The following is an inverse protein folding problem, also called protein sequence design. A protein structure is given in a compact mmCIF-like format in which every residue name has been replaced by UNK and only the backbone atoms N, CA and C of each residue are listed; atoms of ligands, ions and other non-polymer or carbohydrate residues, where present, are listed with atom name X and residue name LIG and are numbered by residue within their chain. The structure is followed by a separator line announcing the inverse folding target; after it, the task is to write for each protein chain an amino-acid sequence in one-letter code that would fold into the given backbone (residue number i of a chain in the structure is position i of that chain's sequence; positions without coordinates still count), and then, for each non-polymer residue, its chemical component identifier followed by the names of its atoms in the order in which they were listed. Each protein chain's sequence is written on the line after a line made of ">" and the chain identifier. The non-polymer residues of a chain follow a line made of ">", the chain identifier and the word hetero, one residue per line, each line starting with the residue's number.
data_IF_151081701628
#
_entry.id   IF_151081701628
#
_cell.length_a   1.000
_cell.length_b   1.000
_cell.length_c   1.000
_cell.angle_alpha   90.00
_cell.angle_beta   90.00
_cell.angle_gamma   90.00
#
_symmetry.space_group_name_H-M   'P 1'
#
loop_
_entity.id
_entity.type
_entity.pdbx_description
1 polymer ?
#
# COMPACT_ATOMS: atom_id res chain seq x y z
N UNK A 1 3.71 -26.37 2.22
CA UNK A 1 4.92 -26.31 2.81
C UNK A 1 5.90 -26.38 2.08
N UNK A 2 6.30 -24.97 1.08
CA UNK A 2 7.17 -24.84 0.19
C UNK A 2 8.37 -23.48 1.46
N UNK A 3 7.67 -22.76 2.04
CA UNK A 3 8.29 -21.60 2.55
C UNK A 3 8.46 -21.57 4.14
N UNK A 4 8.90 -22.70 4.75
CA UNK A 4 9.49 -22.53 6.34
C UNK A 4 10.66 -22.00 6.45
N UNK A 5 11.44 -21.39 5.59
CA UNK A 5 12.69 -20.39 5.66
C UNK A 5 12.80 -19.01 5.88
N UNK A 6 11.11 -18.43 6.00
CA UNK A 6 10.52 -17.11 5.69
C UNK A 6 10.58 -16.48 7.46
N UNK A 7 10.75 -17.21 8.75
CA UNK A 7 10.73 -16.90 9.89
C UNK A 7 11.74 -16.40 10.80
N UNK A 8 11.33 -15.37 11.42
CA UNK A 8 12.41 -15.00 12.37
C UNK A 8 12.68 -16.05 13.50
N UNK A 9 14.17 -15.36 14.11
CA UNK A 9 14.57 -16.43 15.59
C UNK A 9 13.61 -15.43 16.70
N UNK A 10 13.96 -16.47 17.30
CA UNK A 10 13.42 -15.76 18.26
C UNK A 10 13.79 -14.86 19.23
N UNK A 11 13.01 -13.92 20.66
CA UNK A 11 14.04 -12.56 20.62
C UNK A 11 14.13 -12.76 22.26
N UNK A 12 14.80 -12.29 23.15
CA UNK A 12 15.02 -11.62 24.27
C UNK A 12 14.42 -10.61 24.87
N UNK A 13 14.11 -9.67 23.54
CA UNK A 13 13.70 -8.23 23.76
C UNK A 13 12.38 -8.03 23.71
N UNK A 14 11.45 -8.30 24.89
CA UNK A 14 10.16 -8.71 24.90
C UNK A 14 9.42 -7.25 25.21
N UNK A 15 10.07 -5.68 25.05
CA UNK A 15 9.67 -5.11 24.79
C UNK A 15 9.19 -5.24 22.91
N UNK A 16 9.70 -5.59 22.07
CA UNK A 16 9.86 -5.54 21.03
C UNK A 16 8.72 -6.48 20.50
N UNK A 17 8.51 -7.24 21.15
CA UNK A 17 7.65 -8.85 20.89
C UNK A 17 6.64 -8.16 21.49
N UNK A 18 6.35 -7.09 22.61
CA UNK A 18 5.09 -6.87 23.01
C UNK A 18 4.68 -5.86 21.88
N UNK A 19 5.54 -5.20 21.43
CA UNK A 19 4.93 -4.26 20.34
C UNK A 19 3.69 -4.06 19.11
N UNK A 20 2.83 -3.50 19.39
CA UNK A 20 1.94 -3.93 18.88
C UNK A 20 2.30 -4.17 17.05
N UNK A 21 2.97 -3.26 16.61
CA UNK A 21 3.26 -4.04 15.55
C UNK A 21 3.67 -5.22 14.73
N UNK A 22 4.06 -5.73 15.88
CA UNK A 22 4.52 -6.99 16.09
C UNK A 22 3.45 -7.93 16.33
N UNK A 23 2.18 -7.53 17.07
CA UNK A 23 1.60 -8.57 17.15
C UNK A 23 0.47 -8.54 15.75
N UNK A 24 0.13 -7.31 14.97
CA UNK A 24 -0.15 -6.83 13.66
C UNK A 24 0.90 -8.06 12.50
N UNK A 25 1.98 -7.88 12.84
CA UNK A 25 3.09 -8.81 12.03
C UNK A 25 2.48 -10.25 12.43
N UNK A 26 2.08 -10.59 12.60
CA UNK A 26 1.58 -11.91 13.62
C UNK A 26 0.37 -12.46 13.08
N UNK A 27 -0.49 -11.24 12.86
CA UNK A 27 -1.78 -11.47 12.29
C UNK A 27 -1.46 -11.76 10.58
N UNK A 28 -1.08 -10.98 10.24
CA UNK A 28 -0.75 -10.31 8.68
C UNK A 28 -0.12 -11.83 7.99
N UNK A 29 1.09 -12.30 8.54
CA UNK A 29 1.87 -13.58 7.80
C UNK A 29 2.60 -14.43 8.94
N UNK A 30 2.67 -14.03 10.19
CA UNK A 30 2.94 -14.89 11.75
C UNK A 30 4.55 -15.04 11.37
N UNK A 31 5.34 -13.82 10.64
CA UNK A 31 6.78 -14.02 10.46
C UNK A 31 7.28 -12.97 12.21
N UNK A 32 6.10 -12.65 12.95
CA UNK A 32 6.47 -12.03 13.99
C UNK A 32 7.56 -12.60 14.77
N UNK A 33 8.26 -11.64 15.48
CA UNK A 33 8.78 -12.19 16.75
C UNK A 33 8.31 -12.81 18.04
N UNK A 34 9.03 -13.81 18.39
CA UNK A 34 8.34 -14.43 19.11
C UNK A 34 9.20 -14.77 20.76
N UNK A 35 9.18 -14.28 22.07
CA UNK A 35 9.88 -14.88 22.69
C UNK A 35 10.52 -15.77 23.25
N UNK A 36 11.91 -15.59 23.74
CA UNK A 36 12.19 -17.29 24.30
C UNK A 36 11.85 -17.64 25.05
N UNK A 37 11.50 -16.81 26.24
CA UNK A 37 10.39 -17.16 27.12
C UNK A 37 9.20 -18.36 27.27
N UNK A 38 8.73 -18.52 25.45
CA UNK A 38 7.62 -19.85 25.55
C UNK A 38 8.42 -20.60 25.41
N UNK A 39 9.79 -21.14 25.56
CA UNK A 39 10.52 -22.02 25.38
C UNK A 39 10.90 -22.54 26.58
N UNK A 40 10.59 -21.96 27.82
CA UNK A 40 11.19 -22.61 29.30
C UNK A 40 10.62 -23.29 29.71
N UNK A 41 11.46 -24.54 30.18
CA UNK A 41 11.11 -25.73 30.94
C UNK A 41 10.12 -25.88 31.89
N UNK A 42 10.26 -24.55 32.71
CA UNK A 42 9.05 -24.21 33.40
C UNK A 42 7.85 -23.18 33.22
N UNK A 43 6.68 -23.49 32.67
CA UNK A 43 5.91 -23.26 32.08
C UNK A 43 5.02 -22.24 33.21
N UNK A 44 4.00 -21.17 32.69
CA UNK A 44 3.56 -20.12 33.50
C UNK A 44 2.38 -20.63 34.03
N UNK A 45 2.07 -21.77 33.21
CA UNK A 45 0.95 -21.73 33.56
C UNK A 45 0.52 -23.91 33.30
N UNK A 46 0.21 -24.35 34.90
CA UNK A 46 -0.12 -26.14 34.35
C UNK A 46 -1.19 -26.44 33.55
N UNK A 47 -0.40 -27.77 32.89
CA UNK A 47 -1.23 -28.55 31.49
C UNK A 47 -2.66 -28.57 32.46
N UNK A 48 -3.57 -28.27 31.67
CA UNK A 48 -5.04 -28.39 31.78
C UNK A 48 -5.65 -29.67 30.47
N UNK A 49 -6.00 -30.55 30.80
CA UNK A 49 -6.60 -31.34 29.64
C UNK A 49 -8.00 -30.93 29.67
N UNK A 50 -8.30 -29.61 29.05
CA UNK A 50 -9.80 -29.11 28.97
C UNK A 50 -10.23 -29.27 27.60
N UNK A 51 -11.90 -29.86 28.13
CA UNK A 51 -12.75 -29.88 27.26
C UNK A 51 -14.36 -28.99 26.84
N UNK A 52 -14.07 -28.10 26.11
CA UNK A 52 -15.39 -27.51 25.73
C UNK A 52 -16.38 -28.26 25.24
N UNK A 53 -16.47 -29.40 24.56
CA UNK A 53 -16.63 -30.38 23.07
C UNK A 53 -18.24 -30.49 23.57
N UNK A 54 -19.45 -30.29 22.70
CA UNK A 54 -20.64 -30.90 22.95
C UNK A 54 -21.25 -30.86 21.47
N UNK A 55 -22.39 -30.90 21.77
CA UNK A 55 -23.51 -30.04 20.07
C UNK A 55 -22.69 -28.58 20.17
N UNK A 56 -23.21 -28.47 18.97
CA UNK A 56 -23.06 -26.60 18.36
C UNK A 56 -23.63 -25.56 19.10
N UNK A 57 -24.52 -26.11 19.70
CA UNK A 57 -25.08 -25.17 20.84
C UNK A 57 -24.49 -25.23 22.04
N UNK A 58 -24.28 -26.37 22.90
CA UNK A 58 -23.82 -26.35 24.12
C UNK A 58 -22.04 -25.81 23.73
N UNK A 59 -21.77 -25.64 22.39
CA UNK A 59 -20.71 -24.87 22.40
C UNK A 59 -20.39 -23.60 22.47
N UNK A 60 -21.24 -23.52 21.25
CA UNK A 60 -21.92 -21.76 21.47
C UNK A 60 -22.04 -20.82 22.86
N UNK A 61 -22.87 -21.74 23.37
CA UNK A 61 -23.38 -21.79 25.41
C UNK A 61 -21.94 -21.13 26.00
N UNK A 62 -20.81 -22.52 26.07
CA UNK A 62 -19.99 -22.64 26.55
C UNK A 62 -18.68 -21.46 26.35
N UNK A 63 -18.32 -21.04 24.62
CA UNK A 63 -17.67 -19.84 24.53
C UNK A 63 -18.78 -18.31 25.13
N UNK A 64 -19.68 -18.30 24.64
CA UNK A 64 -20.40 -17.16 25.54
C UNK A 64 -20.36 -16.90 27.02
N UNK A 65 -20.54 -18.04 27.91
CA UNK A 65 -20.18 -17.58 29.01
C UNK A 65 -18.85 -17.16 29.31
N UNK A 66 -18.06 -17.57 28.89
CA UNK A 66 -16.44 -17.30 28.88
C UNK A 66 -16.86 -15.88 28.48
N UNK A 67 -17.16 -15.64 27.89
CA UNK A 67 -17.15 -13.62 27.19
C UNK A 67 -18.12 -12.99 28.67
N UNK A 68 -19.35 -13.64 28.95
CA UNK A 68 -19.88 -13.07 29.86
C UNK A 68 -19.02 -12.96 31.20
N UNK A 69 -18.29 -13.98 31.78
CA UNK A 69 -17.58 -14.00 33.06
C UNK A 69 -16.72 -12.83 32.52
N UNK A 70 -15.73 -12.70 31.63
CA UNK A 70 -14.97 -11.80 31.39
C UNK A 70 -15.33 -10.02 31.26
N UNK A 71 -16.77 -9.92 31.40
CA UNK A 71 -17.74 -9.03 31.32
C UNK A 71 -17.22 -8.21 29.49
N UNK A 72 -17.47 -8.94 28.43
CA UNK A 72 -17.57 -8.48 27.36
C UNK A 72 -18.69 -8.76 26.63
N UNK A 73 -18.98 -7.75 25.93
CA UNK A 73 -20.16 -7.50 25.15
C UNK A 73 -19.87 -8.34 23.61
N UNK A 74 -20.59 -9.34 22.86
CA UNK A 74 -20.26 -9.63 21.53
C UNK A 74 -21.60 -9.39 20.83
N UNK A 75 -20.88 -8.77 19.98
CA UNK A 75 -21.67 -8.21 18.87
C UNK A 75 -21.49 -9.37 17.38
N UNK A 76 -22.75 -9.52 16.97
CA UNK A 76 -23.26 -11.38 15.72
C UNK A 76 -23.48 -10.10 14.83
N UNK A 77 -23.14 -10.24 13.57
CA UNK A 77 -23.75 -9.93 12.52
C UNK A 77 -23.96 -10.96 11.29
N UNK A 78 -25.62 -12.08 11.49
CA UNK A 78 -25.29 -12.81 10.54
C UNK A 78 -26.06 -12.31 8.92
N UNK A 79 -25.03 -13.25 8.26
CA UNK A 79 -25.14 -13.34 7.05
C UNK A 79 -25.90 -14.61 5.87
N UNK A 80 -27.35 -14.35 5.44
CA UNK A 80 -27.48 -15.71 4.75
C UNK A 80 -27.79 -14.86 3.38
N UNK A 81 -27.25 -13.99 2.84
CA UNK A 81 -27.85 -13.42 1.79
C UNK A 81 -26.93 -14.43 0.73
N UNK A 82 -25.84 -15.19 0.58
CA UNK A 82 -25.30 -16.50 -0.56
C UNK A 82 -26.25 -17.70 -0.49
N UNK A 83 -27.12 -18.12 0.67
CA UNK A 83 -27.56 -19.61 0.85
C UNK A 83 -26.52 -20.32 1.70
N UNK A 84 -25.40 -19.82 1.89
CA UNK A 84 -24.39 -20.46 2.96
C UNK A 84 -24.67 -19.67 4.23
N UNK A 85 -24.48 -19.76 5.59
CA UNK A 85 -24.59 -19.17 6.67
C UNK A 85 -23.17 -18.67 7.12
N UNK A 86 -23.05 -17.44 6.94
CA UNK A 86 -21.65 -16.63 7.31
C UNK A 86 -22.37 -15.45 8.65
N UNK A 87 -21.07 -15.46 9.65
CA UNK A 87 -21.35 -14.92 10.74
C UNK A 87 -20.08 -13.92 10.21
N UNK A 88 -20.23 -12.42 11.22
CA UNK A 88 -18.98 -11.52 11.33
C UNK A 88 -19.37 -11.18 13.13
N UNK A 89 -18.07 -11.61 13.74
CA UNK A 89 -18.21 -11.50 15.06
C UNK A 89 -16.84 -10.22 15.79
N UNK A 90 -17.93 -9.54 16.47
CA UNK A 90 -16.74 -8.14 17.11
C UNK A 90 -16.64 -8.45 18.49
N UNK A 91 -15.90 -8.29 19.34
CA UNK A 91 -15.74 -8.13 20.77
C UNK A 91 -14.77 -7.06 21.17
N UNK A 92 -15.30 -6.09 21.51
CA UNK A 92 -14.50 -5.28 21.86
C UNK A 92 -13.45 -5.07 22.93
N UNK A 93 -12.07 -5.10 22.91
CA UNK A 93 -11.05 -4.98 23.79
C UNK A 93 -10.78 -6.67 23.74
N UNK A 94 -11.38 -7.96 22.80
CA UNK A 94 -10.60 -9.43 22.27
C UNK A 94 -10.20 -8.91 20.99
N UNK A 95 -10.90 -8.79 20.00
CA UNK A 95 -11.34 -9.37 18.83
C UNK A 95 -10.19 -8.44 17.82
N UNK A 96 -9.74 -7.31 18.03
CA UNK A 96 -9.68 -6.45 17.96
C UNK A 96 -7.87 -6.68 17.58
N UNK A 97 -7.49 -6.28 15.99
CA UNK A 97 -6.81 -6.52 15.58
C UNK A 97 -5.31 -5.13 15.29
N UNK A 98 -6.27 -3.94 15.11
CA UNK A 98 -5.66 -2.51 15.01
C UNK A 98 -6.04 -2.08 16.35
N UNK A 99 -5.78 -0.92 17.03
CA UNK A 99 -5.98 0.14 17.88
C UNK A 99 -6.88 0.81 17.38
N UNK A 100 -7.54 1.13 18.76
CA UNK A 100 -8.30 2.10 18.59
C UNK A 100 -7.80 3.72 17.70
N UNK A 101 -6.35 3.79 18.10
CA UNK A 101 -6.13 5.31 17.93
C UNK A 101 -5.81 5.32 15.64
N UNK A 102 -6.16 3.97 15.71
CA UNK A 102 -5.99 4.04 13.89
C UNK A 102 -6.74 4.49 13.59
N UNK A 103 -7.98 4.59 13.69
CA UNK A 103 -9.25 5.67 13.39
C UNK A 103 -8.65 6.85 12.92
N UNK A 104 -7.52 7.77 13.94
CA UNK A 104 -6.79 9.35 13.79
C UNK A 104 -6.03 9.05 13.12
N UNK A 105 -4.65 8.14 13.10
CA UNK A 105 -3.28 7.61 12.54
C UNK A 105 -2.95 7.15 11.25
N UNK A 106 -3.83 6.22 10.99
CA UNK A 106 -4.07 5.11 9.71
C UNK A 106 -5.07 4.70 9.35
N UNK A 107 -6.27 5.46 9.38
CA UNK A 107 -7.49 5.36 8.34
C UNK A 107 -7.45 5.33 7.69
N UNK A 108 -7.38 3.74 6.65
CA UNK A 108 -7.26 3.47 5.81
C UNK A 108 -8.69 4.81 4.24
N UNK A 109 -9.44 5.73 4.86
CA UNK A 109 -10.44 6.46 4.05
C UNK A 109 -9.29 7.62 3.97
N UNK A 110 -8.46 8.16 4.92
CA UNK A 110 -7.45 9.21 4.29
C UNK A 110 -6.96 10.00 3.22
N UNK A 111 -7.42 8.67 1.97
CA UNK A 111 -6.83 9.12 0.71
C UNK A 111 -7.81 9.16 0.27
N UNK A 112 -9.38 9.25 0.47
CA UNK A 112 -10.61 9.29 -0.10
C UNK A 112 -10.50 10.98 -1.23
N UNK A 113 -10.24 12.02 -0.26
CA UNK A 113 -10.09 13.32 -1.23
C UNK A 113 -8.94 13.40 -1.92
N UNK A 114 -7.84 13.03 -2.08
CA UNK A 114 -6.59 12.64 -3.07
C UNK A 114 -7.27 11.80 -4.17
N UNK A 115 -8.34 11.14 -4.52
CA UNK A 115 -8.74 9.95 -5.39
C UNK A 115 -9.21 10.51 -6.79
N UNK A 116 -9.41 11.64 -6.60
CA UNK A 116 -10.02 12.49 -7.72
C UNK A 116 -8.84 13.14 -8.46
N UNK A 117 -7.54 13.91 -7.54
CA UNK A 117 -6.52 14.52 -8.23
C UNK A 117 -5.73 13.75 -8.40
N UNK A 118 -5.34 12.46 -7.76
CA UNK A 118 -4.31 11.91 -8.25
C UNK A 118 -4.56 10.96 -9.42
N UNK A 119 -5.68 10.93 -9.49
CA UNK A 119 -6.35 10.13 -11.17
C UNK A 119 -5.90 11.29 -12.13
N UNK A 120 -6.73 11.97 -11.78
CA UNK A 120 -6.33 13.19 -12.99
C UNK A 120 -5.00 13.50 -13.05
N UNK A 121 -4.23 13.42 -12.62
CA UNK A 121 -2.79 14.42 -12.41
C UNK A 121 -2.21 13.25 -14.02
N UNK A 122 -1.67 12.53 -14.43
CA UNK A 122 -0.78 11.76 -15.28
C UNK A 122 -1.51 12.21 -16.58
N UNK A 123 -3.15 13.36 -16.72
CA UNK A 123 -3.05 14.32 -17.87
C UNK A 123 -2.42 15.56 -17.64
N UNK A 124 -1.50 15.87 -17.27
CA UNK A 124 -0.54 16.78 -17.04
C UNK A 124 -0.62 18.32 -17.51
N UNK A 125 -2.15 18.37 -17.23
CA UNK A 125 -2.60 19.87 -17.27
C UNK A 125 -2.67 21.07 -16.29
N UNK A 126 -2.96 20.57 -15.38
CA UNK A 126 -2.50 21.61 -14.17
C UNK A 126 -1.57 22.27 -14.36
N UNK A 127 -1.94 23.86 -13.42
CA UNK A 127 -0.60 24.62 -13.56
C UNK A 127 0.30 24.31 -12.33
N UNK A 128 1.37 25.16 -11.84
CA UNK A 128 1.93 24.91 -10.59
C UNK A 128 1.53 25.12 -9.73
N UNK A 129 1.04 26.18 -9.68
CA UNK A 129 0.13 26.22 -8.05
C UNK A 129 -0.53 25.34 -7.55
N UNK A 130 -0.83 24.36 -8.51
CA UNK A 130 -1.31 23.10 -8.38
C UNK A 130 -0.85 22.08 -7.65
N UNK A 131 0.51 22.05 -8.50
CA UNK A 131 1.60 20.95 -7.99
C UNK A 131 2.14 21.09 -6.56
N UNK A 132 2.47 22.41 -6.17
CA UNK A 132 3.20 23.11 -4.76
C UNK A 132 1.90 22.71 -3.81
N UNK A 133 0.94 22.50 -4.10
CA UNK A 133 -0.17 22.62 -3.22
C UNK A 133 -0.39 20.93 -2.59
N UNK A 134 -0.53 19.97 -3.84
CA UNK A 134 -0.71 18.74 -3.50
C UNK A 134 0.90 18.06 -2.29
N UNK A 135 2.14 19.14 -2.92
CA UNK A 135 3.64 18.77 -2.19
C UNK A 135 2.81 19.20 -0.66
N UNK A 136 2.72 20.61 -0.55
CA UNK A 136 2.22 20.43 0.88
C UNK A 136 1.46 19.85 1.18
N UNK A 137 0.41 19.97 0.94
CA UNK A 137 -0.54 18.83 1.78
C UNK A 137 -0.34 17.20 1.85
N UNK A 138 0.66 16.88 1.03
CA UNK A 138 1.41 15.47 1.57
C UNK A 138 2.39 15.73 2.96
N UNK A 139 3.19 16.81 2.85
CA UNK A 139 4.19 17.05 4.24
C UNK A 139 3.13 17.53 5.42
N UNK A 140 1.98 18.54 5.15
CA UNK A 140 1.25 18.68 6.11
C UNK A 140 0.31 17.69 6.59
N UNK A 141 0.27 16.80 5.89
CA UNK A 141 -0.60 15.33 6.43
C UNK A 141 -0.16 14.60 6.91
N UNK A 142 1.48 14.71 6.56
CA UNK A 142 2.13 13.55 7.32
C UNK A 142 2.46 12.38 6.80
N UNK A 143 1.74 12.10 5.41
CA UNK A 143 2.08 11.02 4.75
C UNK A 143 3.49 10.67 4.67
N UNK A 144 3.41 9.22 4.53
CA UNK A 144 4.42 8.67 4.55
C UNK A 144 4.80 8.64 3.05
N UNK A 145 5.86 8.46 2.44
CA UNK A 145 6.89 8.49 1.62
C UNK A 145 6.45 7.27 0.86
N UNK A 146 6.96 6.14 1.63
CA UNK A 146 6.66 4.79 1.65
C UNK A 146 5.27 4.17 1.23
N UNK A 147 4.49 4.68 1.53
CA UNK A 147 3.12 4.75 1.50
C UNK A 147 2.52 4.23 -0.23
N UNK A 148 2.35 3.04 -0.52
CA UNK A 148 1.79 2.95 -1.98
C UNK A 148 0.89 3.70 -2.17
N UNK A 149 0.60 4.06 -3.40
CA UNK A 149 -0.34 5.52 -3.85
C UNK A 149 -1.64 4.25 -4.11
N UNK A 150 -1.52 3.34 -4.84
CA UNK A 150 -2.59 2.65 -5.20
C UNK A 150 -3.22 1.89 -4.00
N UNK A 151 -2.83 1.94 -2.82
CA UNK A 151 -3.37 1.53 -1.33
C UNK A 151 -4.31 2.39 -0.90
N UNK A 152 -3.60 3.76 -1.11
CA UNK A 152 -3.85 4.90 -0.32
C UNK A 152 -5.20 5.15 -0.61
N UNK A 153 -5.32 5.27 -1.70
CA UNK A 153 -6.12 5.78 -3.09
C UNK A 153 -7.62 4.48 -3.23
N UNK A 154 -7.18 3.95 -2.63
CA UNK A 154 -8.23 2.31 -3.19
C UNK A 154 -8.32 1.71 -4.48
N UNK A 155 -7.22 1.78 -5.39
CA UNK A 155 -7.84 1.42 -6.70
C UNK A 155 -6.75 -0.15 -6.77
N UNK A 156 -7.53 -0.74 -7.55
CA UNK A 156 -6.62 -2.08 -8.42
C UNK A 156 -5.99 -1.43 -9.50
N UNK A 157 -4.91 -1.47 -9.47
CA UNK A 157 -3.82 -0.64 -10.58
C UNK A 157 -3.72 -1.57 -11.45
N UNK A 158 -3.60 -1.05 -13.04
CA UNK A 158 -3.45 -1.98 -14.29
C UNK A 158 -2.54 -2.95 -14.01
N UNK A 159 -1.91 -3.74 -14.36
CA UNK A 159 -0.89 -4.77 -14.03
C UNK A 159 0.43 -4.25 -14.68
N UNK A 160 0.57 -3.63 -15.50
CA UNK A 160 1.69 -2.89 -16.65
C UNK A 160 2.12 -1.96 -15.98
N UNK A 161 1.35 -1.37 -15.22
CA UNK A 161 1.35 0.63 -15.42
C UNK A 161 2.47 0.48 -14.29
N UNK A 162 2.41 1.91 -14.07
CA UNK A 162 3.12 2.49 -12.61
C UNK A 162 2.27 2.73 -11.52
N UNK A 163 1.13 2.48 -11.60
CA UNK A 163 0.48 2.74 -10.45
C UNK A 163 0.79 0.91 -9.53
N UNK A 164 1.14 0.06 -10.26
CA UNK A 164 1.50 -1.00 -9.49
C UNK A 164 2.78 -0.65 -8.51
N UNK A 165 3.43 0.01 -8.83
CA UNK A 165 4.71 0.28 -7.58
C UNK A 165 4.58 1.75 -7.25
N UNK A 166 3.99 2.32 -7.96
CA UNK A 166 3.83 3.51 -7.36
C UNK A 166 3.70 3.99 -5.66
N UNK A 167 4.66 4.88 -5.17
CA UNK A 167 4.43 5.17 -3.81
C UNK A 167 4.64 6.91 -3.53
N UNK A 168 4.53 7.39 -2.42
CA UNK A 168 4.47 8.82 -2.49
C UNK A 168 5.59 9.86 -2.61
N UNK A 169 6.54 9.23 -2.10
CA UNK A 169 7.87 9.38 -2.78
C UNK A 169 8.39 9.46 -4.20
N UNK A 170 8.01 8.57 -5.10
CA UNK A 170 8.00 8.16 -6.17
C UNK A 170 7.13 9.43 -6.93
N UNK A 171 5.85 9.58 -6.51
CA UNK A 171 4.89 11.15 -7.19
C UNK A 171 5.70 11.95 -6.69
N UNK A 172 5.88 12.63 -5.35
CA UNK A 172 6.82 13.82 -5.35
C UNK A 172 7.84 13.86 -6.29
N UNK A 173 8.51 12.66 -6.67
CA UNK A 173 9.27 13.23 -7.75
C UNK A 173 9.27 13.64 -9.20
N UNK A 174 7.74 13.17 -9.67
CA UNK A 174 6.92 13.55 -10.55
C UNK A 174 6.63 14.41 -10.18
N UNK A 175 6.10 15.11 -9.61
CA UNK A 175 5.43 16.69 -9.07
C UNK A 175 6.58 17.94 -9.13
N UNK A 176 7.48 17.55 -8.31
CA UNK A 176 9.10 18.61 -8.65
C UNK A 176 9.70 18.65 -9.84
N UNK A 177 9.49 17.57 -10.86
CA UNK A 177 9.67 17.39 -12.52
C UNK A 177 8.36 18.22 -12.94
N UNK A 178 7.14 18.31 -12.93
CA UNK A 178 6.22 19.27 -13.53
C UNK A 178 6.52 20.60 -13.10
N UNK A 179 7.19 20.71 -11.96
CA UNK A 179 7.75 22.19 -11.33
C UNK A 179 8.70 22.51 -12.05
N UNK A 180 9.76 21.78 -12.42
CA UNK A 180 10.93 22.23 -13.16
C UNK A 180 12.00 22.04 -11.93
N UNK A 181 11.57 21.86 -10.73
CA UNK A 181 12.46 21.74 -9.47
C UNK A 181 13.55 20.58 -9.60
N UNK A 182 14.52 20.42 -10.54
CA UNK A 182 15.70 19.76 -10.68
C UNK A 182 16.36 18.78 -9.59
N UNK A 183 16.58 19.61 -8.76
CA UNK A 183 17.46 19.37 -7.61
C UNK A 183 16.44 18.22 -6.61
N UNK A 184 15.38 18.91 -6.11
CA UNK A 184 14.36 18.46 -5.48
C UNK A 184 14.07 17.39 -6.30
N UNK A 185 13.50 16.95 -7.85
CA UNK A 185 13.47 15.95 -8.39
C UNK A 185 14.16 14.79 -8.30
N UNK A 186 15.57 15.13 -8.46
CA UNK A 186 16.72 14.37 -8.61
C UNK A 186 16.35 13.75 -7.06
N UNK A 187 16.51 14.18 -5.83
CA UNK A 187 16.69 13.37 -4.70
C UNK A 187 15.86 12.41 -5.00
N UNK A 188 14.08 12.55 -5.12
CA UNK A 188 13.03 11.83 -5.32
C UNK A 188 13.33 10.54 -5.78
N UNK A 189 13.79 11.05 -6.96
CA UNK A 189 14.00 10.23 -7.88
C UNK A 189 14.80 8.96 -8.10
N UNK A 190 16.43 9.53 -6.75
CA UNK A 190 17.27 8.79 -6.45
C UNK A 190 16.53 7.59 -5.04
N UNK A 191 15.78 8.57 -4.05
CA UNK A 191 14.94 7.74 -3.18
C UNK A 191 14.01 6.31 -3.84
N UNK A 192 13.66 7.15 -4.63
CA UNK A 192 12.65 5.94 -5.90
C UNK A 192 13.68 4.66 -6.35
N UNK A 193 14.66 4.75 -6.71
CA UNK A 193 15.61 3.38 -7.13
C UNK A 193 15.75 2.96 -5.89
N UNK A 194 16.18 3.97 -4.48
CA UNK A 194 16.28 2.77 -3.81
C UNK A 194 15.26 2.04 -2.89
N UNK A 195 14.20 2.36 -2.95
CA UNK A 195 13.10 1.65 -2.25
C UNK A 195 12.47 0.80 -3.24
N UNK A 196 12.35 1.17 -4.65
CA UNK A 196 11.51 0.59 -5.45
C UNK A 196 12.44 -0.70 -6.97
N UNK A 197 13.39 -0.46 -6.55
CA UNK A 197 14.05 -1.33 -8.00
C UNK A 197 13.89 -2.40 -7.95
N UNK A 198 13.87 -2.80 -6.41
CA UNK A 198 13.62 -4.53 -6.54
C UNK A 198 11.88 -4.74 -7.02
N UNK A 199 11.41 -4.09 -7.16
CA UNK A 199 10.05 -4.27 -7.61
C UNK A 199 9.91 -4.01 -8.97
N UNK A 200 10.52 -3.00 -9.95
CA UNK A 200 10.42 -2.54 -10.54
C UNK A 200 10.59 -3.43 -11.82
N UNK A 201 9.81 -3.44 -13.25
CA UNK A 201 10.35 -4.22 -14.26
C UNK A 201 11.62 -3.57 -14.80
N UNK A 202 12.17 -4.44 -15.42
CA UNK A 202 13.43 -3.95 -16.10
C UNK A 202 13.46 -2.75 -16.91
N UNK A 203 12.49 -2.49 -17.83
CA UNK A 203 11.82 -1.54 -18.63
C UNK A 203 11.98 -0.26 -17.41
N UNK A 204 11.13 0.00 -16.52
CA UNK A 204 10.79 1.10 -15.39
C UNK A 204 12.03 1.35 -14.78
N UNK A 205 12.94 0.48 -14.11
CA UNK A 205 14.19 0.69 -13.52
C UNK A 205 15.33 0.98 -14.99
N UNK A 206 15.27 0.43 -15.90
CA UNK A 206 16.51 1.57 -16.92
C UNK A 206 15.36 2.92 -16.92
N UNK A 207 13.76 3.10 -17.37
CA UNK A 207 13.63 4.45 -17.52
C UNK A 207 14.36 5.16 -16.14
N UNK A 208 14.27 4.89 -15.03
CA UNK A 208 14.30 5.94 -13.28
C UNK A 208 16.31 5.78 -13.47
N UNK A 209 17.06 5.17 -14.01
CA UNK A 209 18.23 5.28 -14.43
C UNK A 209 18.68 6.46 -15.57
N UNK A 210 17.95 6.59 -16.32
CA UNK A 210 17.99 7.53 -17.63
C UNK A 210 17.59 9.06 -17.23
N UNK A 211 16.49 9.02 -16.55
CA UNK A 211 16.19 10.15 -15.74
C UNK A 211 17.13 10.21 -14.79
N UNK A 212 17.25 9.43 -13.84
CA UNK A 212 18.88 10.43 -13.03
C UNK A 212 19.59 10.77 -13.70
N UNK A 213 20.28 10.02 -14.61
CA UNK A 213 21.47 10.61 -15.50
C UNK A 213 21.19 12.07 -16.05
N UNK A 214 19.69 11.77 -16.90
CA UNK A 214 19.36 13.24 -17.35
C UNK A 214 19.20 14.72 -16.16
N UNK A 215 18.49 14.23 -15.02
CA UNK A 215 18.66 15.63 -14.36
C UNK A 215 19.92 15.38 -13.93
N UNK A 216 20.73 14.97 -13.40
CA UNK A 216 22.21 15.28 -13.09
C UNK A 216 23.04 16.17 -14.10
N UNK A 217 22.90 15.42 -15.54
CA UNK A 217 23.49 16.50 -16.51
C UNK A 217 22.91 17.53 -17.00
N UNK A 218 21.65 17.99 -16.90
CA UNK A 218 21.03 19.60 -17.04
C UNK A 218 21.29 20.24 -15.76
N UNK A 219 21.29 19.41 -14.53
CA UNK A 219 21.98 20.30 -13.16
C UNK A 219 23.87 21.01 -13.16
N UNK A 220 24.31 20.18 -14.15
CA UNK A 220 25.36 20.55 -14.54
C UNK A 220 25.62 21.41 -15.12
N UNK A 221 26.10 22.85 -14.89
CA UNK A 221 26.42 23.77 -15.57
C UNK A 221 27.63 24.40 -16.69
N UNK A 222 28.74 22.88 -16.44
CA UNK A 222 30.23 22.81 -17.26
C UNK A 222 29.78 21.75 -18.65
N UNK A 223 28.57 21.31 -18.79
CA UNK A 223 28.36 20.16 -19.94
C UNK A 223 27.44 20.58 -20.61
N UNK A 224 27.56 20.89 -21.85
CA UNK A 224 26.25 20.59 -23.04
C UNK A 224 25.40 19.64 -22.74
N UNK A 225 24.24 19.06 -22.60
CA UNK A 225 23.70 18.28 -22.59
C UNK A 225 22.96 17.89 -23.72
N UNK A 226 23.14 18.21 -24.51
CA UNK A 226 22.34 17.91 -26.28
C UNK A 226 24.20 17.45 -27.12
N UNK A 227 25.22 17.03 -26.38
CA UNK A 227 26.30 15.98 -27.08
C UNK A 227 26.37 14.91 -26.32
N UNK A 228 25.40 14.70 -25.30
CA UNK A 228 25.26 13.13 -24.70
C UNK A 228 23.90 12.77 -24.80
N UNK A 229 23.02 13.17 -25.50
CA UNK A 229 21.84 12.51 -25.96
C UNK A 229 21.93 10.94 -26.74
N UNK A 230 22.71 10.85 -27.68
CA UNK A 230 23.15 10.08 -28.51
C UNK A 230 24.08 9.00 -27.59
N UNK A 231 24.59 9.25 -26.80
CA UNK A 231 25.51 8.12 -25.80
C UNK A 231 23.91 7.90 -24.89
N UNK A 232 23.73 8.22 -24.21
CA UNK A 232 22.42 8.06 -23.70
C UNK A 232 21.26 7.21 -24.51
N UNK A 233 21.03 7.43 -25.41
CA UNK A 233 19.90 6.37 -26.15
C UNK A 233 20.57 5.24 -26.38
N UNK A 234 22.16 4.79 -26.66
CA UNK A 234 22.68 3.71 -27.05
C UNK A 234 22.68 2.96 -25.48
N UNK A 235 23.00 3.74 -24.20
CA UNK A 235 23.03 2.92 -23.38
C UNK A 235 21.56 2.50 -22.55
N UNK A 236 20.83 3.70 -22.46
CA UNK A 236 19.70 3.40 -22.28
C UNK A 236 17.81 2.84 -23.16
N UNK A 237 18.69 3.12 -24.13
CA UNK A 237 17.27 2.72 -24.98
C UNK A 237 17.08 4.50 -25.79
N UNK A 238 16.42 4.27 -27.13
CA UNK A 238 15.48 5.50 -27.38
C UNK A 238 14.42 5.64 -26.69
N UNK A 239 13.43 5.13 -26.59
CA UNK A 239 12.15 5.17 -25.86
C UNK A 239 12.39 6.10 -23.95
N UNK A 240 13.16 5.25 -23.71
CA UNK A 240 13.52 5.84 -22.49
C UNK A 240 13.89 7.07 -22.28
N UNK A 241 15.15 7.15 -22.90
CA UNK A 241 15.90 8.81 -23.09
C UNK A 241 15.13 9.43 -23.94
N UNK A 242 14.05 9.66 -24.58
CA UNK A 242 13.12 9.87 -25.05
C UNK A 242 12.01 10.41 -23.75
N UNK A 243 11.44 9.91 -23.34
CA UNK A 243 10.26 10.07 -22.36
C UNK A 243 11.39 11.10 -21.29
N UNK A 244 12.11 10.50 -20.63
CA UNK A 244 12.99 11.12 -19.63
C UNK A 244 13.40 12.45 -19.90
N UNK A 245 13.90 12.44 -21.50
CA UNK A 245 14.42 13.84 -22.07
C UNK A 245 13.13 14.76 -22.13
N UNK A 246 12.28 14.71 -22.52
CA UNK A 246 10.87 15.19 -22.69
C UNK A 246 10.32 15.30 -20.96
N UNK A 247 10.40 14.80 -20.64
CA UNK A 247 10.34 15.16 -18.81
C UNK A 247 10.85 16.48 -18.00
N UNK A 248 12.44 16.27 -18.55
CA UNK A 248 13.31 17.05 -17.50
C UNK A 248 13.58 18.26 -18.57
N UNK A 249 13.77 18.41 -19.78
CA UNK A 249 13.83 19.61 -20.84
C UNK A 249 13.02 20.21 -21.79
N UNK A 250 12.61 19.17 -21.86
CA UNK A 250 11.24 19.94 -22.67
C UNK A 250 9.84 20.30 -22.20
N UNK A 251 9.61 20.20 -20.79
CA UNK A 251 8.51 20.56 -20.11
C UNK A 251 7.33 19.34 -20.53
N UNK A 252 7.76 17.95 -20.88
CA UNK A 252 6.90 17.24 -21.16
C UNK A 252 6.08 16.19 -19.93
N UNK A 253 4.85 15.51 -20.28
CA UNK A 253 4.66 14.97 -19.14
C UNK A 253 5.42 14.32 -18.34
N UNK A 254 5.59 14.69 -16.62
CA UNK A 254 6.51 13.80 -16.07
C UNK A 254 5.96 12.29 -15.34
N UNK A 255 4.37 12.33 -15.63
CA UNK A 255 3.89 10.81 -14.90
C UNK A 255 4.01 10.09 -15.81
N UNK A 256 5.25 9.13 -15.73
CA UNK A 256 5.48 7.74 -16.28
C UNK A 256 4.80 6.93 -16.09
N UNK A 257 4.38 6.48 -17.48
CA UNK A 257 3.63 5.20 -17.03
C UNK A 257 2.50 5.19 -16.38
N UNK A 258 1.55 5.63 -16.02
CA UNK A 258 0.71 6.39 -15.67
C UNK A 258 -0.60 6.51 -16.15
N UNK A 259 -1.16 5.65 -16.86
CA UNK A 259 -2.56 5.53 -17.27
C UNK A 259 -3.73 7.25 -16.51
N UNK A 260 -3.77 7.58 -17.09
CA UNK A 260 -5.05 9.10 -16.47
C UNK A 260 -6.31 8.03 -16.79
N UNK A 261 -6.96 8.52 -15.23
CA UNK A 261 -8.40 8.16 -15.33
C UNK A 261 -8.90 9.07 -14.23
N UNK A 262 -10.23 8.74 -14.06
CA UNK A 262 -11.25 9.35 -13.57
C UNK A 262 -11.74 8.50 -11.74
N UNK A 263 -12.79 8.98 -11.43
CA UNK A 263 -13.40 7.97 -9.64
C UNK A 263 -14.38 6.86 -10.86
N UNK A 264 -14.46 6.78 -12.03
CA UNK A 264 -15.01 5.70 -12.75
C UNK A 264 -14.24 4.29 -13.29
N UNK A 265 -12.99 4.79 -13.00
CA UNK A 265 -11.88 3.78 -12.86
C UNK A 265 -12.39 2.72 -14.76
N UNK A 266 -12.61 3.36 -15.62
CA UNK A 266 -13.29 2.51 -16.70
C UNK A 266 -11.91 2.05 -17.36
N UNK A 267 -11.15 2.62 -17.96
CA UNK A 267 -9.58 2.38 -18.34
C UNK A 267 -8.77 1.29 -17.31
N UNK A 268 -9.54 0.98 -16.11
CA UNK A 268 -8.30 0.31 -15.02
C UNK A 268 -9.19 -1.29 -15.06
N UNK A 269 -9.06 -2.18 -16.10
CA UNK A 269 -9.61 -3.20 -16.50
C UNK A 269 -9.72 -4.53 -14.90
N UNK A 270 -8.43 -4.58 -14.22
CA UNK A 270 -9.01 -5.22 -12.97
C UNK A 270 -9.39 -4.87 -11.91
N UNK A 271 -9.80 -3.13 -11.82
CA UNK A 271 -10.55 -2.73 -11.10
C UNK A 271 -12.16 -2.89 -11.16
N UNK A 272 -12.55 -2.61 -12.99
CA UNK A 272 -13.79 -3.09 -13.36
C UNK A 272 -14.12 -4.48 -12.84
N UNK A 273 -12.89 -5.65 -13.09
CA UNK A 273 -13.04 -6.92 -12.87
C UNK A 273 -13.91 -7.33 -11.27
N UNK A 274 -12.80 -6.55 -10.68
CA UNK A 274 -12.99 -6.33 -9.21
C UNK A 274 -15.15 -5.89 -9.26
N UNK A 275 -15.14 -4.60 -9.55
CA UNK A 275 -16.57 -4.03 -9.62
C UNK A 275 -17.63 -5.30 -10.04
N UNK A 276 -17.13 -6.16 -11.40
CA UNK A 276 -17.77 -7.03 -11.70
C UNK A 276 -18.51 -7.84 -10.72
N UNK A 277 -17.05 -8.79 -10.30
CA UNK A 277 -17.30 -9.80 -9.34
C UNK A 277 -18.47 -8.92 -7.85
N UNK A 278 -18.36 -7.94 -7.60
CA UNK A 278 -19.05 -6.92 -6.33
C UNK A 278 -20.70 -7.01 -6.67
N UNK A 279 -21.00 -6.28 -8.14
CA UNK A 279 -21.96 -6.52 -8.98
C UNK A 279 -22.78 -7.62 -8.51
N UNK A 280 -22.59 -8.75 -8.58
CA UNK A 280 -23.13 -10.36 -8.52
C UNK A 280 -23.75 -10.40 -6.81
N UNK A 281 -22.60 -9.66 -5.79
CA UNK A 281 -22.67 -9.81 -4.16
C UNK A 281 -23.78 -8.78 -4.09
N UNK A 282 -23.97 -7.81 -4.46
CA UNK A 282 -25.28 -6.69 -4.91
C UNK A 282 -26.19 -7.39 -4.86
N UNK A 283 -26.45 -8.18 -6.16
CA UNK A 283 -27.61 -8.75 -6.86
C UNK A 283 -28.29 -9.76 -5.64
N UNK A 284 -27.44 -10.32 -5.12
CA UNK A 284 -27.46 -11.27 -4.56
C UNK A 284 -28.34 -10.95 -3.00
N UNK A 285 -27.52 -9.52 -2.23
CA UNK A 285 -27.78 -9.13 -1.35
C UNK A 285 -29.55 -8.50 -1.51
N UNK A 286 -30.14 -7.84 -2.32
CA UNK A 286 -30.62 -7.61 -3.44
C UNK A 286 -32.03 -8.54 -3.07
N UNK A 287 -31.73 -9.40 -3.51
CA UNK A 287 -32.71 -10.41 -3.84
C UNK A 287 -32.73 -10.93 -2.19
N UNK A 288 -32.10 -11.06 -1.22
CA UNK A 288 -32.37 -12.02 -0.60
C UNK A 288 -32.34 -11.02 0.76
N UNK A 289 -33.06 -9.43 0.59
CA UNK A 289 -33.09 -8.86 1.31
C UNK A 289 -34.51 -8.47 1.53
N UNK A 290 -34.74 -8.88 3.02
CA UNK A 290 -36.85 -9.27 3.52
C UNK A 290 -37.13 -7.96 4.39
#
# INVERSE_FOLDING_TARGET
>A
LKDLDVFSPPSFNNDDVAEHANLETHFIDSSGLISWDLFKNTPDYEFVDWDFSGSTQEEYENLMAIFNAEEKEVYIMDYNHLDVYACRIIVPGMSDIYPADDLIYANNNMGMDWREILLDLPHHHHDAETYEELLAELDEQDIDDATRVREFIGIVAPKASGWTTLRVGELKSMLYLALGELELALDWANWTMNMNSSVFTPERANYYRALISIIELHLDNTRDPQQYRTVFERMYGKEAVQQAWAAVAEKGNPFYNLPASDETLENFKEHQALLGAYAKLQKAKRENWK
#
